data_IF_449527419863
#
_entry.id   IF_449527419863
#
_cell.length_a   1.000
_cell.length_b   1.000
_cell.length_c   1.000
_cell.angle_alpha   90.00
_cell.angle_beta   90.00
_cell.angle_gamma   90.00
#
_symmetry.space_group_name_H-M   'P 1'
#
loop_
_entity.id
_entity.type
_entity.pdbx_description
1 polymer ?
#
# COMPACT_ATOMS: atom_id res chain seq x y z
N UNK A 1 10.13 17.05 23.98
CA UNK A 1 11.02 16.58 22.58
C UNK A 1 10.06 15.53 22.35
N UNK A 2 9.94 14.39 22.75
CA UNK A 2 9.42 13.62 22.29
C UNK A 2 7.88 13.24 21.27
N UNK A 3 7.40 14.31 22.37
CA UNK A 3 5.65 15.09 21.95
C UNK A 3 5.59 16.06 20.87
N UNK A 4 7.03 16.75 20.65
CA UNK A 4 6.97 17.59 19.24
C UNK A 4 6.47 17.29 18.05
N UNK A 5 5.21 16.72 17.56
CA UNK A 5 4.40 15.73 16.22
C UNK A 5 5.15 16.84 14.79
N UNK A 6 4.71 18.14 15.36
CA UNK A 6 5.25 19.01 14.34
C UNK A 6 6.53 19.13 13.20
N UNK A 7 7.47 19.33 14.41
CA UNK A 7 9.21 19.09 14.16
C UNK A 7 9.13 17.81 13.73
N UNK A 8 9.08 17.12 14.05
CA UNK A 8 9.08 15.62 13.88
C UNK A 8 8.31 14.84 12.47
N UNK A 9 7.24 15.64 12.13
CA UNK A 9 7.08 15.73 10.63
C UNK A 9 7.35 16.00 9.64
N UNK A 10 8.37 17.38 10.00
CA UNK A 10 8.73 18.27 9.18
C UNK A 10 9.88 17.78 8.51
N UNK A 11 10.65 17.13 9.81
CA UNK A 11 11.99 16.72 9.79
C UNK A 11 12.36 14.95 8.89
N UNK A 12 10.90 14.42 9.43
CA UNK A 12 10.83 12.86 8.71
C UNK A 12 10.42 13.28 7.13
N UNK A 13 9.59 14.40 7.09
CA UNK A 13 9.35 14.62 5.52
C UNK A 13 10.41 14.93 4.61
N UNK A 14 10.49 16.18 4.74
CA UNK A 14 12.03 16.96 4.35
C UNK A 14 13.11 16.01 4.57
N UNK A 15 13.64 15.80 5.67
CA UNK A 15 14.72 15.13 5.68
C UNK A 15 14.86 13.55 5.41
N UNK A 16 13.90 13.01 6.42
CA UNK A 16 14.06 11.66 6.05
C UNK A 16 13.82 10.81 4.80
N UNK A 17 12.87 11.44 4.04
CA UNK A 17 12.27 11.34 2.90
C UNK A 17 12.71 12.00 1.86
N UNK A 18 12.70 13.11 1.78
CA UNK A 18 12.67 14.05 0.77
C UNK A 18 14.43 13.88 0.39
N UNK A 19 15.32 14.60 1.49
CA UNK A 19 16.61 14.60 1.44
C UNK A 19 17.28 13.07 0.61
N UNK A 20 16.78 11.93 1.50
CA UNK A 20 17.08 10.79 1.40
C UNK A 20 16.69 10.84 -0.21
N UNK A 21 15.16 10.54 -0.50
CA UNK A 21 15.21 10.38 -2.22
C UNK A 21 16.09 11.48 -2.72
N UNK A 22 16.13 12.48 -2.65
CA UNK A 22 16.75 13.36 -3.57
C UNK A 22 18.37 12.98 -3.41
N UNK A 23 19.12 12.28 -2.16
CA UNK A 23 20.34 11.55 -2.58
C UNK A 23 20.65 10.14 -3.33
N UNK A 24 19.57 9.31 -3.12
CA UNK A 24 19.09 8.31 -3.81
C UNK A 24 19.36 8.55 -5.58
N UNK A 25 18.04 9.24 -6.17
CA UNK A 25 17.99 9.70 -6.91
C UNK A 25 19.53 10.14 -7.44
N UNK A 26 20.12 10.92 -6.73
CA UNK A 26 21.69 11.53 -7.28
C UNK A 26 22.51 9.78 -7.43
N UNK A 27 22.60 9.28 -6.48
CA UNK A 27 23.27 7.98 -6.65
C UNK A 27 23.01 7.59 -8.01
N UNK A 28 21.59 7.25 -7.99
CA UNK A 28 21.26 6.66 -9.40
C UNK A 28 21.70 7.68 -11.09
N UNK A 29 21.62 8.63 -10.86
CA UNK A 29 22.33 9.52 -11.77
C UNK A 29 23.55 9.11 -12.02
N UNK A 30 24.35 9.67 -10.68
CA UNK A 30 25.85 9.69 -10.75
C UNK A 30 26.83 8.54 -10.82
N UNK A 31 26.15 7.24 -10.25
CA UNK A 31 26.33 5.65 -10.28
C UNK A 31 25.96 4.38 -11.18
N UNK A 32 24.37 4.40 -10.22
CA UNK A 32 24.23 3.54 -11.13
C UNK A 32 23.60 3.20 -12.56
N UNK A 33 23.26 4.94 -13.36
CA UNK A 33 22.41 4.74 -14.69
C UNK A 33 24.28 4.64 -15.17
N UNK A 34 25.33 4.81 -15.33
CA UNK A 34 26.93 4.94 -15.85
C UNK A 34 27.56 3.47 -15.48
N UNK A 35 27.27 2.94 -14.79
CA UNK A 35 27.56 1.61 -14.81
C UNK A 35 26.61 0.58 -15.25
N UNK A 36 25.46 0.84 -15.59
CA UNK A 36 24.72 0.23 -16.44
C UNK A 36 25.04 0.46 -18.31
N UNK A 37 25.83 1.34 -18.11
CA UNK A 37 26.56 1.68 -19.80
C UNK A 37 28.07 0.99 -19.39
N UNK A 38 28.45 0.56 -19.18
CA UNK A 38 29.60 0.00 -18.68
C UNK A 38 30.78 1.48 -18.26
N UNK A 39 30.16 2.41 -17.63
CA UNK A 39 31.06 3.31 -17.25
C UNK A 39 31.33 3.36 -16.03
N UNK A 40 32.44 2.71 -15.27
CA UNK A 40 32.74 2.66 -13.65
C UNK A 40 32.81 3.76 -13.18
N UNK A 41 32.40 4.25 -11.91
CA UNK A 41 32.13 5.13 -11.17
C UNK A 41 32.53 4.58 -9.77
N UNK A 42 33.53 5.08 -9.28
CA UNK A 42 34.24 5.07 -8.17
C UNK A 42 34.36 6.52 -6.98
N UNK A 43 34.63 6.36 -6.31
CA UNK A 43 34.85 7.34 -5.15
C UNK A 43 36.27 8.02 -5.51
N UNK A 44 36.90 7.75 -6.31
CA UNK A 44 37.98 8.48 -7.24
C UNK A 44 37.68 9.10 -8.36
N UNK A 45 36.87 9.32 -8.73
CA UNK A 45 36.81 9.25 -10.16
C UNK A 45 35.08 10.06 -9.79
N UNK A 46 34.41 9.89 -8.95
CA UNK A 46 32.87 10.37 -9.05
C UNK A 46 32.65 11.56 -9.31
N UNK A 47 33.74 12.96 -8.68
CA UNK A 47 33.54 14.04 -8.67
C UNK A 47 34.24 15.25 -10.04
N UNK A 48 35.04 13.98 -10.64
CA UNK A 48 35.44 14.28 -12.33
C UNK A 48 34.81 13.74 -13.41
N UNK A 49 33.99 13.20 -13.09
CA UNK A 49 32.92 12.68 -14.12
C UNK A 49 31.59 13.01 -14.61
N UNK A 50 31.50 13.93 -15.21
CA UNK A 50 30.06 14.12 -15.25
C UNK A 50 28.75 12.89 -15.80
N UNK A 51 27.76 13.52 -14.98
CA UNK A 51 26.84 12.17 -15.52
C UNK A 51 26.18 12.65 -16.44
N UNK A 52 26.17 14.11 -17.02
CA UNK A 52 25.60 14.40 -18.05
C UNK A 52 26.46 14.96 -19.03
N UNK A 53 26.71 14.75 -20.63
CA UNK A 53 27.52 15.89 -21.28
C UNK A 53 27.30 16.86 -21.18
N UNK A 54 26.65 17.78 -21.01
CA UNK A 54 26.35 18.81 -20.96
C UNK A 54 26.09 19.07 -19.10
N UNK A 55 27.08 18.65 -18.30
CA UNK A 55 26.96 19.01 -17.02
C UNK A 55 25.46 19.36 -16.37
N UNK A 56 25.24 20.55 -15.59
CA UNK A 56 24.60 21.35 -14.44
C UNK A 56 24.02 22.56 -15.80
N UNK A 57 24.91 23.10 -16.56
CA UNK A 57 24.05 24.17 -17.10
C UNK A 57 22.98 24.38 -17.62
N UNK A 58 21.81 22.93 -18.33
CA UNK A 58 20.61 22.87 -18.85
C UNK A 58 19.72 23.03 -17.43
N UNK A 59 20.48 22.67 -16.35
CA UNK A 59 19.75 22.71 -14.37
C UNK A 59 19.00 24.12 -14.55
N UNK A 60 20.51 24.64 -14.51
CA UNK A 60 19.96 26.30 -14.00
C UNK A 60 19.86 27.62 -15.05
N UNK A 61 19.90 26.77 -16.62
CA UNK A 61 19.05 27.49 -17.69
C UNK A 61 17.98 27.37 -17.37
N UNK A 62 17.38 26.19 -17.03
CA UNK A 62 15.88 25.95 -17.05
C UNK A 62 15.51 24.71 -18.43
N UNK A 63 17.01 24.55 -19.12
CA UNK A 63 16.05 24.01 -19.91
C UNK A 63 16.38 21.92 -20.06
N UNK A 64 15.45 22.11 -18.77
CA UNK A 64 15.46 20.45 -18.71
C UNK A 64 14.99 19.48 -19.29
N UNK A 65 14.83 19.71 -20.54
CA UNK A 65 14.50 18.81 -21.35
C UNK A 65 15.75 17.91 -21.86
N UNK A 66 16.81 18.84 -22.03
CA UNK A 66 18.18 18.01 -22.34
C UNK A 66 18.65 16.81 -21.37
N UNK A 67 17.83 16.74 -20.62
CA UNK A 67 18.29 15.68 -19.45
C UNK A 67 17.69 14.24 -20.15
N UNK A 68 16.27 14.76 -20.58
CA UNK A 68 15.43 13.53 -21.12
C UNK A 68 15.88 13.02 -22.28
N UNK A 69 17.02 13.28 -23.42
CA UNK A 69 17.30 12.95 -24.35
C UNK A 69 18.09 11.78 -24.59
N UNK A 70 17.62 11.36 -25.90
CA UNK A 70 18.61 10.28 -26.16
C UNK A 70 19.30 8.98 -24.96
N UNK A 71 17.48 9.01 -24.72
CA UNK A 71 17.94 7.33 -23.94
C UNK A 71 18.44 6.47 -24.51
N UNK A 72 18.64 4.97 -23.28
CA UNK A 72 19.06 3.74 -23.86
C UNK A 72 17.83 3.16 -24.85
N UNK A 73 18.48 2.74 -25.82
CA UNK A 73 18.16 2.19 -26.94
C UNK A 73 17.28 0.92 -26.69
N UNK A 74 16.31 0.39 -27.41
CA UNK A 74 15.43 -1.19 -27.05
C UNK A 74 16.35 -2.53 -27.28
N UNK A 75 18.02 -1.96 -27.74
CA UNK A 75 19.11 -3.05 -28.14
C UNK A 75 19.68 -2.60 -27.75
N UNK A 76 20.12 -1.74 -26.19
CA UNK A 76 20.58 -1.56 -25.04
C UNK A 76 21.58 -3.03 -24.36
N UNK A 77 22.81 -3.00 -24.35
CA UNK A 77 22.99 -4.27 -23.63
C UNK A 77 23.42 -3.82 -22.01
N UNK A 78 22.07 -4.31 -21.24
CA UNK A 78 22.48 -3.89 -19.77
C UNK A 78 23.96 -4.15 -19.11
N UNK A 79 24.58 -3.08 -18.68
CA UNK A 79 26.12 -2.85 -18.02
C UNK A 79 27.31 -3.32 -19.45
N UNK A 80 26.78 -2.32 -20.37
CA UNK A 80 27.69 -2.33 -21.62
C UNK A 80 27.17 -0.59 -21.81
N UNK A 81 28.32 -0.58 -22.59
CA UNK A 81 28.17 0.91 -24.06
C UNK A 81 27.09 0.27 -25.19
N UNK A 82 26.68 -0.40 -25.40
CA UNK A 82 25.99 -0.82 -26.66
C UNK A 82 24.85 -0.41 -26.67
N UNK A 83 24.62 0.20 -27.25
CA UNK A 83 22.93 0.67 -27.28
C UNK A 83 22.72 1.88 -26.28
N UNK A 84 23.92 2.53 -25.32
CA UNK A 84 23.67 3.12 -24.37
C UNK A 84 23.46 4.44 -24.88
N UNK A 85 22.15 5.02 -24.35
CA UNK A 85 22.13 6.64 -24.47
C UNK A 85 22.55 7.65 -23.45
N UNK A 86 22.46 8.74 -23.61
CA UNK A 86 22.85 9.75 -22.35
C UNK A 86 21.71 10.37 -21.66
N UNK A 87 20.46 10.14 -21.82
CA UNK A 87 19.33 10.38 -20.55
C UNK A 87 20.10 10.21 -19.33
N UNK A 88 19.59 11.16 -18.63
CA UNK A 88 19.47 10.73 -16.94
C UNK A 88 18.29 10.50 -16.24
N UNK A 89 17.72 11.23 -16.80
CA UNK A 89 15.96 11.66 -16.11
C UNK A 89 14.81 11.91 -17.59
N UNK A 90 14.35 10.08 -17.49
CA UNK A 90 12.85 10.17 -18.39
C UNK A 90 11.99 10.12 -17.99
N UNK A 91 10.93 9.31 -18.72
CA UNK A 91 9.59 9.02 -18.65
C UNK A 91 9.09 8.07 -19.58
N UNK A 92 9.26 7.33 -20.05
CA UNK A 92 9.44 6.05 -21.39
C UNK A 92 8.29 5.44 -20.69
N UNK A 93 8.11 4.90 -19.38
CA UNK A 93 7.17 4.09 -19.26
C UNK A 93 7.56 2.39 -19.48
N UNK A 94 6.79 1.44 -19.38
CA UNK A 94 6.85 0.29 -19.73
C UNK A 94 8.44 -0.62 -19.15
N UNK A 95 8.87 -1.44 -19.47
CA UNK A 95 10.18 -2.48 -19.12
C UNK A 95 11.16 -1.86 -20.21
N UNK A 96 12.88 -1.75 -20.00
CA UNK A 96 14.26 -2.37 -20.31
C UNK A 96 14.13 -3.79 -20.94
N UNK A 97 13.84 -3.87 -22.79
CA UNK A 97 13.64 -5.28 -23.32
C UNK A 97 14.41 -6.68 -23.07
N UNK A 98 16.09 -6.18 -22.47
CA UNK A 98 16.28 -7.19 -22.25
C UNK A 98 16.20 -7.53 -20.67
N UNK A 99 16.48 -6.59 -20.06
CA UNK A 99 16.19 -6.94 -18.04
C UNK A 99 14.77 -7.25 -17.71
N UNK A 100 13.89 -6.75 -18.53
CA UNK A 100 12.53 -7.29 -18.12
C UNK A 100 11.92 -6.48 -17.16
N UNK A 101 13.11 -4.95 -16.93
CA UNK A 101 12.33 -4.36 -15.89
C UNK A 101 12.38 -2.69 -15.62
N UNK A 102 11.73 -1.79 -14.88
CA UNK A 102 11.96 -0.44 -15.20
C UNK A 102 13.38 -0.19 -15.40
N UNK A 103 13.19 0.85 -16.48
CA UNK A 103 13.86 1.91 -17.02
C UNK A 103 15.06 3.01 -15.59
N UNK A 104 16.28 2.39 -15.24
CA UNK A 104 16.65 3.38 -14.46
C UNK A 104 16.93 4.66 -14.29
N UNK A 105 16.71 5.14 -15.42
CA UNK A 105 16.69 6.38 -15.85
C UNK A 105 14.64 6.96 -15.25
N UNK A 106 13.91 6.36 -15.28
CA UNK A 106 12.52 6.50 -14.62
C UNK A 106 12.74 6.40 -13.52
N UNK A 107 13.14 5.51 -12.99
CA UNK A 107 13.38 5.58 -11.37
C UNK A 107 14.08 6.51 -10.99
N UNK A 108 15.34 6.80 -11.58
CA UNK A 108 16.11 7.85 -10.89
C UNK A 108 15.07 9.37 -10.99
N UNK A 109 14.43 9.46 -11.75
CA UNK A 109 13.19 10.76 -12.35
C UNK A 109 12.21 10.55 -11.30
N UNK A 110 11.86 9.44 -11.10
CA UNK A 110 10.83 9.09 -9.96
C UNK A 110 11.16 10.19 -8.63
N UNK A 111 12.64 9.25 -8.53
CA UNK A 111 13.53 9.63 -7.07
C UNK A 111 13.55 11.12 -6.90
N UNK A 112 13.93 11.64 -8.20
CA UNK A 112 13.90 13.76 -7.88
C UNK A 112 12.40 13.72 -7.56
N UNK A 113 11.44 13.35 -8.49
CA UNK A 113 10.13 13.94 -8.13
C UNK A 113 9.62 13.82 -6.95
N UNK A 114 9.42 12.82 -5.93
CA UNK A 114 8.98 12.34 -4.94
C UNK A 114 9.74 13.38 -3.98
N UNK A 115 11.38 13.34 -3.80
CA UNK A 115 11.70 14.36 -3.21
C UNK A 115 11.34 15.40 -2.90
N UNK A 116 11.43 16.43 -4.22
CA UNK A 116 10.74 17.78 -4.38
C UNK A 116 9.39 17.42 -3.66
N UNK A 117 8.69 16.85 -3.23
CA UNK A 117 7.05 16.69 -3.19
C UNK A 117 7.63 16.43 -1.64
N UNK A 118 8.40 15.78 -1.11
CA UNK A 118 8.59 15.15 0.37
C UNK A 118 8.90 16.51 1.08
N UNK A 119 10.24 17.35 0.35
CA UNK A 119 10.57 18.14 1.06
C UNK A 119 9.58 19.63 0.92
N UNK A 120 8.65 19.66 -0.67
CA UNK A 120 7.59 20.73 0.55
C UNK A 120 7.09 20.51 1.26
N UNK A 121 6.32 19.33 1.25
CA UNK A 121 5.57 18.68 2.43
C UNK A 121 6.26 18.76 3.50
N UNK A 122 7.42 18.78 4.37
CA UNK A 122 8.39 19.05 5.24
C UNK A 122 8.26 20.10 5.23
N UNK A 123 7.69 21.48 5.22
CA UNK A 123 7.79 22.89 5.49
C UNK A 123 6.34 23.36 5.39
N UNK A 124 5.33 22.27 5.83
CA UNK A 124 3.69 22.43 6.18
C UNK A 124 3.74 22.73 8.06
N UNK A 125 4.13 22.24 8.85
CA UNK A 125 4.03 22.67 9.98
C UNK A 125 4.64 23.01 11.11
N UNK A 126 3.90 24.04 11.53
CA UNK A 126 4.83 25.15 12.38
C UNK A 126 5.73 24.60 13.56
N UNK A 127 6.41 25.50 13.60
CA UNK A 127 8.16 25.32 14.05
C UNK A 127 8.29 26.28 14.85
N UNK A 128 9.62 26.45 15.79
CA UNK A 128 9.96 27.56 16.63
C UNK A 128 9.95 29.02 15.41
N UNK A 129 9.63 29.26 14.05
CA UNK A 129 10.18 30.09 13.36
C UNK A 129 8.64 30.83 13.36
N UNK A 130 7.60 30.65 13.73
CA UNK A 130 6.19 30.95 13.85
C UNK A 130 5.25 31.38 12.65
N UNK A 131 5.91 30.21 11.53
CA UNK A 131 5.01 30.01 9.97
C UNK A 131 5.04 28.14 10.28
N UNK A 132 4.12 28.53 9.58
CA UNK A 132 3.37 27.05 9.34
C UNK A 132 2.05 26.52 10.28
N UNK A 133 1.67 25.40 9.73
CA UNK A 133 0.39 24.51 10.81
C UNK A 133 0.60 24.27 11.62
N UNK A 134 -0.38 24.31 13.19
CA UNK A 134 -0.61 23.57 14.33
C UNK A 134 -1.40 22.39 14.08
N UNK A 135 -1.32 21.18 13.78
CA UNK A 135 -1.75 19.97 13.85
C UNK A 135 -3.07 19.95 14.81
N UNK A 136 -3.20 20.07 15.42
CA UNK A 136 -4.31 20.41 16.68
C UNK A 136 -5.36 21.61 16.12
N UNK A 137 -4.75 22.67 15.63
CA UNK A 137 -5.50 23.60 14.79
C UNK A 137 -6.55 23.21 13.95
N UNK A 138 -5.76 22.48 13.12
CA UNK A 138 -6.50 21.80 11.85
C UNK A 138 -7.70 20.60 12.20
N UNK A 139 -6.83 19.69 13.35
CA UNK A 139 -8.03 18.86 13.78
C UNK A 139 -9.34 19.54 14.47
N UNK A 140 -8.98 20.63 15.37
CA UNK A 140 -10.27 21.16 16.06
C UNK A 140 -10.92 21.94 15.07
N UNK A 141 -10.91 22.51 14.11
CA UNK A 141 -11.48 23.52 12.97
C UNK A 141 -11.82 22.53 12.07
N UNK A 142 -11.25 21.20 12.26
CA UNK A 142 -12.40 20.52 11.00
C UNK A 142 -13.36 19.57 11.50
N UNK A 143 -14.51 20.23 11.52
CA UNK A 143 -15.89 19.69 12.09
C UNK A 143 -16.81 19.45 10.92
N UNK A 144 -17.79 18.35 10.72
CA UNK A 144 -18.54 18.16 10.07
C UNK A 144 -19.77 19.19 9.28
N UNK A 145 -19.93 19.91 8.45
CA UNK A 145 -20.82 21.21 8.12
C UNK A 145 -22.36 20.77 8.57
N UNK A 146 -22.36 19.16 8.51
CA UNK A 146 -23.99 18.69 8.89
C UNK A 146 -24.61 18.02 10.50
N UNK A 147 -23.25 18.20 10.99
CA UNK A 147 -23.59 17.50 12.61
C UNK A 147 -23.40 16.33 12.88
N UNK A 148 -23.20 15.16 11.97
CA UNK A 148 -23.46 13.99 11.80
C UNK A 148 -22.60 13.37 12.76
N UNK A 149 -21.66 13.83 12.45
CA UNK A 149 -20.29 13.27 13.40
C UNK A 149 -20.04 13.91 15.07
N UNK A 150 -20.92 14.25 15.89
CA UNK A 150 -20.58 14.95 16.72
C UNK A 150 -19.68 15.88 16.77
N UNK A 151 -18.78 16.16 17.82
CA UNK A 151 -17.58 16.93 18.20
C UNK A 151 -16.69 16.60 16.99
N UNK A 152 -16.50 16.03 16.06
CA UNK A 152 -15.83 15.79 14.68
C UNK A 152 -14.10 15.26 15.70
N UNK A 153 -13.43 15.89 14.99
CA UNK A 153 -11.68 15.72 15.55
C UNK A 153 -11.02 15.94 16.48
N UNK A 154 -11.96 16.59 17.57
CA UNK A 154 -11.57 17.53 18.77
C UNK A 154 -10.76 16.28 19.61
N UNK A 155 -9.58 17.26 20.42
CA UNK A 155 -9.45 15.40 21.46
C UNK A 155 -8.65 14.66 20.73
N UNK A 156 -8.17 14.39 19.86
CA UNK A 156 -7.93 13.56 18.46
C UNK A 156 -6.40 13.81 18.73
N UNK A 157 -5.53 15.07 19.05
CA UNK A 157 -4.31 15.12 18.87
C UNK A 157 -3.90 14.98 20.11
N UNK A 158 -4.61 15.47 21.16
CA UNK A 158 -3.51 14.51 22.57
C UNK A 158 -3.57 13.61 22.36
N UNK A 159 -5.15 12.51 22.72
CA UNK A 159 -5.11 11.09 22.16
C UNK A 159 -4.05 10.44 21.63
N UNK A 160 -4.19 11.18 20.12
CA UNK A 160 -2.95 10.31 19.44
C UNK A 160 -1.39 10.66 20.27
N UNK A 161 -1.25 11.69 20.51
CA UNK A 161 0.14 12.01 20.89
C UNK A 161 0.57 11.60 22.57
N UNK A 162 -0.96 11.33 23.30
CA UNK A 162 -0.56 11.03 24.95
C UNK A 162 -0.45 8.99 24.62
N UNK A 163 -0.85 8.49 23.66
CA UNK A 163 -1.12 7.05 23.59
C UNK A 163 -0.28 6.89 22.33
N UNK A 164 1.54 6.09 22.69
CA UNK A 164 2.25 5.23 22.03
C UNK A 164 1.82 4.09 21.48
N UNK A 165 0.66 3.40 22.05
CA UNK A 165 0.09 2.57 21.70
C UNK A 165 -0.96 2.77 20.53
N UNK A 166 -1.53 3.85 20.36
CA UNK A 166 -2.34 4.44 19.44
C UNK A 166 -1.33 5.03 18.15
N UNK A 167 -0.70 5.34 18.44
CA UNK A 167 0.62 5.64 17.81
C UNK A 167 1.44 4.55 16.50
N UNK A 168 1.72 3.57 17.61
CA UNK A 168 2.24 1.80 16.89
C UNK A 168 1.40 1.54 16.27
N UNK A 169 0.14 1.47 16.63
CA UNK A 169 -1.59 0.78 15.79
C UNK A 169 -1.58 1.42 14.15
N UNK A 170 -1.06 2.92 14.69
CA UNK A 170 -0.89 3.57 13.19
C UNK A 170 -0.11 3.26 12.30
N UNK A 171 1.40 3.50 12.65
CA UNK A 171 2.44 3.26 12.00
C UNK A 171 2.39 1.83 11.52
N UNK A 172 2.01 0.62 12.65
CA UNK A 172 1.95 -0.74 11.72
C UNK A 172 0.88 -0.85 10.66
N UNK A 173 -0.49 -0.40 11.15
CA UNK A 173 -1.55 -0.32 9.96
C UNK A 173 -1.30 0.66 8.69
N UNK A 174 -0.46 1.10 8.56
CA UNK A 174 0.33 2.36 7.42
C UNK A 174 1.49 1.61 6.56
N UNK A 175 2.41 1.05 7.78
CA UNK A 175 3.62 0.55 7.28
C UNK A 175 2.84 -1.01 6.25
N UNK A 176 2.13 -1.84 7.11
CA UNK A 176 1.99 -3.07 6.38
C UNK A 176 0.46 -2.81 5.21
N UNK A 177 0.07 -1.97 4.89
CA UNK A 177 -0.74 -1.75 4.10
C UNK A 177 0.90 -1.30 2.35
N UNK A 178 1.63 -0.35 3.10
CA UNK A 178 3.10 -0.10 2.55
C UNK A 178 3.42 -1.35 1.80
N UNK A 179 3.80 -2.29 3.14
CA UNK A 179 4.57 -3.65 2.50
C UNK A 179 3.79 -4.49 1.92
N UNK A 180 2.32 -4.81 1.62
CA UNK A 180 1.17 -5.17 0.52
C UNK A 180 1.41 -4.64 -0.91
N UNK A 181 1.73 -3.42 -0.38
CA UNK A 181 1.80 -2.59 -2.15
C UNK A 181 2.68 -2.64 -2.72
N UNK A 182 4.12 -3.02 -1.90
CA UNK A 182 5.36 -3.29 -2.37
C UNK A 182 5.29 -4.89 -2.65
N UNK A 183 4.94 -5.52 -1.85
CA UNK A 183 4.65 -7.00 -2.58
C UNK A 183 4.14 -6.64 -3.69
N UNK A 184 2.77 -6.37 -4.45
CA UNK A 184 2.30 -6.29 -5.93
C UNK A 184 2.66 -5.40 -6.60
N UNK A 185 3.18 -4.64 -6.28
CA UNK A 185 3.84 -3.13 -7.35
C UNK A 185 5.36 -4.63 -8.09
N UNK A 186 6.33 -4.84 -6.86
CA UNK A 186 7.31 -5.76 -7.56
C UNK A 186 7.24 -6.57 -8.18
N UNK A 187 6.01 -7.88 -8.22
CA UNK A 187 5.92 -8.63 -9.10
C UNK A 187 5.42 -8.24 -10.33
N UNK A 188 4.48 -6.91 -10.40
CA UNK A 188 4.25 -6.69 -11.77
C UNK A 188 4.35 -5.54 -12.94
N UNK A 189 5.80 -4.53 -12.09
CA UNK A 189 6.35 -3.95 -11.97
C UNK A 189 8.02 -4.08 -11.53
N UNK A 190 8.85 -5.38 -12.03
CA UNK A 190 10.16 -5.48 -11.71
C UNK A 190 10.82 -4.37 -11.84
N UNK A 191 11.61 -3.89 -10.78
CA UNK A 191 12.47 -2.69 -10.90
C UNK A 191 14.01 -2.97 -10.80
N UNK A 192 14.01 -4.77 -10.69
CA UNK A 192 15.42 -4.84 -10.87
C UNK A 192 16.11 -5.51 -11.97
N UNK A 193 16.78 -5.88 -12.51
CA UNK A 193 17.77 -5.90 -13.45
C UNK A 193 17.32 -7.60 -13.16
N UNK A 194 16.74 -8.14 -14.89
CA UNK A 194 16.57 -9.57 -14.62
C UNK A 194 15.49 -10.85 -13.66
N UNK A 195 15.07 -9.46 -12.49
CA UNK A 195 14.45 -10.11 -11.83
C UNK A 195 12.96 -10.96 -12.10
N UNK A 196 12.32 -10.65 -12.99
CA UNK A 196 11.54 -11.29 -13.59
C UNK A 196 11.62 -12.27 -14.24
N UNK A 197 12.97 -13.22 -14.76
CA UNK A 197 13.36 -14.43 -15.10
C UNK A 197 13.67 -15.07 -13.67
N UNK A 198 13.96 -14.22 -12.42
CA UNK A 198 13.92 -15.19 -11.77
C UNK A 198 13.04 -15.68 -10.93
N UNK A 199 12.60 -16.94 -11.19
CA UNK A 199 10.74 -17.41 -10.72
C UNK A 199 10.80 -17.54 -9.14
N UNK A 200 12.19 -18.02 -8.68
CA UNK A 200 12.18 -18.71 -7.17
C UNK A 200 12.07 -17.56 -6.75
N UNK A 201 13.27 -16.30 -6.61
CA UNK A 201 13.54 -14.88 -6.26
C UNK A 201 12.09 -14.46 -5.99
N UNK A 202 11.77 -14.22 -6.91
CA UNK A 202 10.39 -13.75 -7.51
C UNK A 202 8.94 -14.35 -6.51
N UNK A 203 8.55 -15.52 -6.57
CA UNK A 203 7.68 -16.07 -5.35
C UNK A 203 7.98 -15.95 -4.11
N UNK A 204 9.37 -16.15 -3.76
CA UNK A 204 10.16 -15.81 -2.12
C UNK A 204 9.72 -14.49 -1.81
N UNK A 205 10.18 -13.51 -2.60
CA UNK A 205 10.11 -11.60 -2.15
C UNK A 205 8.29 -11.87 -2.16
N UNK A 206 7.62 -11.92 -2.98
CA UNK A 206 5.78 -12.07 -2.68
C UNK A 206 5.49 -12.69 -1.71
N UNK A 207 5.97 -13.72 -1.21
CA UNK A 207 5.21 -14.58 -0.67
C UNK A 207 5.67 -13.85 1.00
N UNK A 208 7.35 -13.94 1.11
CA UNK A 208 7.96 -12.72 2.15
C UNK A 208 7.24 -11.50 2.64
N UNK A 209 6.59 -10.79 1.54
CA UNK A 209 6.25 -9.17 2.17
C UNK A 209 4.86 -9.19 2.54
N UNK A 210 4.05 -10.20 1.87
CA UNK A 210 2.78 -10.78 1.96
C UNK A 210 2.34 -11.12 3.47
N UNK A 211 3.31 -12.52 3.77
CA UNK A 211 3.49 -12.44 5.33
C UNK A 211 3.48 -11.50 5.89
N UNK A 212 5.22 -10.63 5.99
CA UNK A 212 4.98 -9.13 6.94
C UNK A 212 3.82 -8.70 6.98
N UNK A 213 3.27 -7.82 5.88
CA UNK A 213 2.07 -7.39 5.72
C UNK A 213 1.27 -8.18 6.66
N UNK A 214 0.73 -8.82 6.98
CA UNK A 214 -0.14 -10.06 7.69
C UNK A 214 0.04 -9.74 8.86
N UNK A 215 1.47 -10.04 9.57
CA UNK A 215 1.85 -9.69 11.15
C UNK A 215 1.72 -8.32 11.22
N UNK A 216 2.50 -7.25 10.54
CA UNK A 216 2.30 -6.02 10.93
C UNK A 216 0.76 -5.37 10.87
N UNK A 217 -0.11 -5.79 10.00
CA UNK A 217 -1.65 -5.55 10.24
C UNK A 217 -2.45 -6.31 11.61
N UNK A 218 -2.38 -7.35 12.12
CA UNK A 218 -2.42 -7.71 12.65
C UNK A 218 -2.50 -7.21 14.20
N UNK A 219 -0.76 -7.20 13.89
CA UNK A 219 -0.25 -6.20 15.69
C UNK A 219 -0.64 -4.99 15.65
N UNK A 220 -1.35 -4.03 14.62
CA UNK A 220 -1.78 -2.93 14.59
C UNK A 220 -3.05 -2.96 15.45
N UNK A 221 -4.23 -3.95 14.93
CA UNK A 221 -5.09 -3.95 15.57
C UNK A 221 -5.09 -4.56 17.08
N UNK A 222 -4.23 -4.98 17.19
CA UNK A 222 -3.70 -5.23 18.63
C UNK A 222 -3.56 -4.21 19.62
N UNK A 223 -2.74 -3.60 19.10
CA UNK A 223 -1.85 -2.57 19.75
C UNK A 223 -3.07 -1.15 19.80
N UNK A 224 -4.46 -1.05 18.98
CA UNK A 224 -5.59 -0.16 19.05
C UNK A 224 -6.36 -0.83 20.12
N UNK A 225 -6.42 -2.12 19.96
CA UNK A 225 -6.94 -3.26 21.50
C UNK A 225 -6.43 -2.64 22.75
N UNK A 226 -4.81 -2.46 22.92
CA UNK A 226 -4.59 -2.26 24.17
C UNK A 226 -4.69 -0.61 24.04
N UNK A 227 -4.52 -0.02 23.39
CA UNK A 227 -4.93 1.91 23.51
C UNK A 227 -6.40 2.01 23.86
N UNK A 228 -7.46 0.98 23.57
CA UNK A 228 -8.65 0.88 23.79
C UNK A 228 -8.77 0.75 25.59
N UNK A 229 -8.11 -0.24 25.68
CA UNK A 229 -8.00 -0.53 27.32
C UNK A 229 -6.98 0.09 28.49
N UNK A 230 -5.97 0.70 27.66
CA UNK A 230 -4.98 1.60 28.44
C UNK A 230 -4.60 2.68 28.96
N UNK A 231 -5.19 3.11 27.52
CA UNK A 231 -4.82 4.86 27.25
C UNK A 231 -6.30 5.84 27.11
N UNK A 232 -7.45 4.79 26.51
CA UNK A 232 -8.67 5.59 26.33
C UNK A 232 -9.26 6.23 27.16
N UNK A 233 -9.30 7.68 27.56
CA UNK A 233 -10.13 8.55 28.02
C UNK A 233 -11.45 9.03 27.38
N UNK A 234 -12.57 8.25 27.82
CA UNK A 234 -14.12 8.44 27.60
C UNK A 234 -14.21 10.47 27.49
N UNK A 235 -13.30 11.38 28.37
CA UNK A 235 -14.32 12.21 29.12
C UNK A 235 -13.07 13.46 27.61
N UNK A 236 -11.94 13.08 27.21
CA UNK A 236 -11.43 13.97 26.28
C UNK A 236 -11.84 13.68 25.00
N UNK A 237 -12.26 12.28 24.82
CA UNK A 237 -12.88 11.97 23.52
C UNK A 237 -14.52 12.38 23.19
N UNK A 238 -15.12 12.93 24.35
CA UNK A 238 -16.38 12.77 24.33
C UNK A 238 -17.14 13.45 23.57
N UNK A 239 -17.94 12.92 22.71
CA UNK A 239 -18.93 13.05 21.48
C UNK A 239 -17.57 13.14 20.24
N UNK A 240 -16.67 12.60 20.46
CA UNK A 240 -15.77 13.44 19.01
C UNK A 240 -15.85 11.33 18.13
N UNK A 241 -15.49 11.46 16.96
CA UNK A 241 -15.57 10.49 15.73
C UNK A 241 -14.80 9.01 16.73
N UNK A 242 -14.57 9.09 17.51
CA UNK A 242 -13.68 7.66 18.54
C UNK A 242 -14.87 7.16 19.50
N UNK A 243 -15.53 8.10 19.89
CA UNK A 243 -16.51 7.78 21.06
C UNK A 243 -18.09 7.89 20.33
N UNK A 244 -18.01 8.23 19.11
CA UNK A 244 -19.24 7.54 18.22
C UNK A 244 -18.95 6.45 17.60
N UNK A 245 -18.11 6.21 17.43
CA UNK A 245 -17.79 4.69 16.61
C UNK A 245 -17.82 3.44 18.02
N UNK A 246 -17.67 3.77 19.24
CA UNK A 246 -17.88 2.61 20.46
C UNK A 246 -19.23 2.87 20.79
N UNK A 247 -20.03 3.92 20.54
CA UNK A 247 -21.18 4.08 20.66
C UNK A 247 -22.46 3.31 19.84
N UNK A 248 -21.95 2.73 18.56
CA UNK A 248 -22.36 1.78 17.35
C UNK A 248 -21.59 0.55 16.88
N UNK A 249 -20.80 0.36 17.90
CA UNK A 249 -19.74 -1.11 17.39
C UNK A 249 -20.57 -2.48 17.30
N UNK A 250 -21.89 -2.40 17.89
CA UNK A 250 -22.65 -3.82 17.68
C UNK A 250 -23.02 -3.56 15.96
N UNK A 251 -23.23 -2.45 15.49
CA UNK A 251 -24.08 -2.23 14.30
C UNK A 251 -22.39 -1.91 13.25
N UNK A 252 -21.40 -2.21 13.81
CA UNK A 252 -20.16 -2.77 13.00
C UNK A 252 -19.94 -3.86 12.94
N UNK A 253 -20.19 -4.54 14.02
CA UNK A 253 -19.41 -5.55 14.55
C UNK A 253 -20.86 -6.78 13.22
N UNK A 254 -21.72 -6.54 13.50
CA UNK A 254 -22.83 -7.30 12.68
C UNK A 254 -22.91 -7.04 11.35
N UNK A 255 -22.80 -5.77 10.62
CA UNK A 255 -22.31 -5.67 9.35
C UNK A 255 -21.08 -6.54 9.14
N UNK A 256 -19.75 -6.97 9.59
CA UNK A 256 -18.77 -7.48 9.14
C UNK A 256 -19.05 -8.61 9.51
N UNK A 257 -20.02 -9.21 10.49
CA UNK A 257 -20.13 -10.54 10.40
C UNK A 257 -21.39 -10.96 9.29
N UNK A 258 -22.31 -9.92 8.73
CA UNK A 258 -23.19 -10.66 7.66
C UNK A 258 -22.31 -10.58 6.45
N UNK A 259 -21.19 -9.92 6.69
CA UNK A 259 -20.28 -9.94 5.45
C UNK A 259 -19.16 -10.91 5.16
N UNK A 260 -18.32 -12.24 6.46
CA UNK A 260 -18.06 -12.80 6.40
C UNK A 260 -19.07 -14.24 6.06
N UNK A 261 -20.31 -14.03 6.94
CA UNK A 261 -21.23 -15.57 6.34
C UNK A 261 -21.58 -15.08 4.79
N UNK A 262 -21.96 -14.09 4.28
CA UNK A 262 -22.73 -13.75 3.04
C UNK A 262 -21.24 -14.67 2.00
N UNK A 263 -20.36 -13.99 2.03
CA UNK A 263 -18.88 -14.43 1.78
C UNK A 263 -18.53 -16.33 2.15
N UNK A 264 -18.73 -16.41 3.04
CA UNK A 264 -18.63 -17.77 3.33
C UNK A 264 -19.76 -18.79 2.64
N UNK A 265 -20.93 -18.45 2.70
CA UNK A 265 -21.84 -19.56 2.15
C UNK A 265 -21.68 -19.22 0.74
N UNK A 266 -21.58 -18.38 0.06
CA UNK A 266 -21.74 -18.32 -1.30
C UNK A 266 -20.33 -18.45 -2.21
N UNK A 267 -18.79 -18.27 -1.61
CA UNK A 267 -17.50 -18.88 -2.17
C UNK A 267 -17.93 -20.07 -2.02
N UNK A 268 -17.98 -20.82 -0.98
CA UNK A 268 -17.65 -22.68 -0.31
C UNK A 268 -18.86 -23.61 -1.26
N UNK A 269 -19.80 -22.44 -1.25
CA UNK A 269 -20.81 -22.93 -1.96
C UNK A 269 -20.82 -23.05 -3.49
N UNK A 270 -20.43 -22.35 -4.42
CA UNK A 270 -19.36 -22.02 -5.52
C UNK A 270 -18.57 -23.07 -5.72
N UNK A 271 -17.78 -23.27 -5.09
CA UNK A 271 -16.46 -24.24 -5.11
C UNK A 271 -17.41 -25.57 -4.91
N UNK A 272 -18.39 -26.04 -3.73
CA UNK A 272 -18.88 -27.78 -3.62
C UNK A 272 -19.40 -27.95 -5.28
N UNK A 273 -19.75 -26.48 -5.26
CA UNK A 273 -21.42 -26.97 -6.78
C UNK A 273 -20.42 -27.23 -7.88
N UNK A 274 -19.47 -26.58 -8.18
CA UNK A 274 -17.92 -26.80 -9.25
C UNK A 274 -17.79 -27.97 -9.08
N UNK A 275 -16.62 -28.34 -7.51
CA UNK A 275 -16.39 -29.96 -7.73
C UNK A 275 -17.41 -30.82 -7.87
N UNK A 276 -19.07 -30.99 -7.77
CA UNK A 276 -19.52 -32.07 -7.76
C UNK A 276 -19.85 -32.14 -9.30
N UNK A 277 -20.33 -30.66 -9.83
CA UNK A 277 -20.35 -31.45 -11.41
C UNK A 277 -19.22 -31.61 -12.08
N UNK A 278 -17.89 -31.61 -11.42
CA UNK A 278 -16.58 -32.26 -12.40
C UNK A 278 -16.89 -33.54 -11.82
N UNK A 279 -16.79 -33.96 -10.84
CA UNK A 279 -16.93 -35.17 -10.16
C UNK A 279 -18.15 -36.22 -10.74
N UNK A 280 -19.45 -35.82 -11.60
CA UNK A 280 -20.27 -36.54 -12.00
C UNK A 280 -20.00 -36.23 -13.65
N UNK A 281 -18.71 -35.61 -14.26
CA UNK A 281 -18.88 -35.58 -15.55
C UNK A 281 -19.65 -34.86 -16.41
N UNK A 282 -19.76 -33.87 -15.36
CA UNK A 282 -21.00 -32.42 -16.41
C UNK A 282 -20.04 -31.18 -15.89
N UNK A 283 -18.71 -31.17 -16.53
CA UNK A 283 -17.95 -30.32 -16.37
C UNK A 283 -18.28 -28.25 -16.77
N UNK A 284 -19.63 -28.33 -18.07
CA UNK A 284 -20.10 -27.73 -18.45
C UNK A 284 -21.31 -26.97 -17.71
N UNK A 285 -21.78 -27.86 -16.89
CA UNK A 285 -22.92 -27.14 -15.59
C UNK A 285 -22.01 -26.52 -14.39
N UNK A 286 -20.81 -26.48 -14.23
CA UNK A 286 -19.82 -25.35 -13.18
C UNK A 286 -20.70 -23.71 -13.71
N UNK A 287 -20.93 -22.86 -12.58
CA UNK A 287 -21.12 -21.50 -12.64
C UNK A 287 -19.65 -20.96 -12.31
N UNK A 288 -19.81 -20.25 -13.92
CA UNK A 288 -18.13 -19.49 -13.82
C UNK A 288 -18.61 -18.24 -14.40
N UNK A 289 -18.16 -17.31 -13.00
CA UNK A 289 -18.69 -15.94 -13.50
C UNK A 289 -17.03 -15.44 -13.71
N UNK A 290 -17.49 -14.39 -14.69
CA UNK A 290 -16.39 -13.91 -14.92
C UNK A 290 -16.45 -12.46 -14.71
N UNK A 291 -14.57 -11.61 -13.76
CA UNK A 291 -14.84 -10.39 -13.21
C UNK A 291 -14.88 -9.53 -13.92
N UNK A 292 -15.93 -9.41 -14.58
CA UNK A 292 -15.88 -8.15 -15.61
C UNK A 292 -15.26 -6.92 -15.11
N UNK A 293 -15.76 -6.46 -13.55
CA UNK A 293 -15.22 -5.16 -13.47
C UNK A 293 -13.61 -5.13 -12.93
N UNK A 294 -12.84 -6.14 -12.87
CA UNK A 294 -11.52 -6.21 -12.63
C UNK A 294 -11.02 -6.54 -14.30
N UNK A 295 -11.90 -7.17 -15.53
CA UNK A 295 -11.26 -6.66 -16.60
C UNK A 295 -11.58 -5.70 -17.16
N UNK A 296 -12.61 -4.87 -16.84
CA UNK A 296 -12.58 -3.23 -17.46
C UNK A 296 -11.75 -2.78 -16.25
N UNK A 297 -10.90 -2.52 -15.48
CA UNK A 297 -9.80 -1.80 -15.28
C UNK A 297 -8.40 -2.24 -15.88
N UNK A 298 -8.70 -3.44 -15.93
CA UNK A 298 -7.33 -4.34 -17.20
C UNK A 298 -7.51 -2.92 -18.49
N UNK A 299 -8.81 -3.06 -18.91
CA UNK A 299 -9.26 -2.86 -20.41
C UNK A 299 -8.94 -0.82 -20.16
N UNK A 300 -9.46 -0.36 -18.58
CA UNK A 300 -9.43 1.01 -18.56
C UNK A 300 -7.79 1.31 -18.28
N UNK A 301 -7.38 0.51 -18.30
CA UNK A 301 -5.49 0.54 -17.97
C UNK A 301 -4.26 0.39 -19.49
N UNK A 302 -5.25 0.53 -20.51
CA UNK A 302 -4.71 0.05 -21.79
C UNK A 302 -4.46 -1.34 -22.11
N UNK A 303 -5.13 -2.27 -21.78
CA UNK A 303 -5.44 -4.07 -22.11
C UNK A 303 -6.64 -3.96 -22.76
N UNK A 304 -5.83 -4.40 -24.01
CA UNK A 304 -6.50 -4.31 -25.40
C UNK A 304 -7.76 -5.76 -25.45
N UNK A 305 -6.87 -7.13 -24.69
CA UNK A 305 -7.54 -8.33 -24.76
C UNK A 305 -9.08 -8.31 -24.45
N UNK A 306 -9.66 -7.57 -23.79
CA UNK A 306 -11.47 -7.85 -23.65
C UNK A 306 -12.31 -7.00 -24.54
N UNK A 307 -11.67 -6.41 -25.52
CA UNK A 307 -12.70 -5.81 -26.14
C UNK A 307 -12.92 -4.57 -25.61
N UNK A 308 -12.41 -4.35 -24.37
CA UNK A 308 -13.54 -2.82 -24.15
C UNK A 308 -12.79 -1.44 -24.50
N UNK A 309 -13.72 -0.56 -25.10
CA UNK A 309 -13.12 0.81 -25.81
C UNK A 309 -13.23 1.60 -24.69
N UNK A 310 -12.48 2.18 -23.64
CA UNK A 310 -12.39 2.65 -22.53
C UNK A 310 -11.31 3.32 -22.33
N UNK A 311 -11.22 4.55 -21.80
CA UNK A 311 -10.09 5.10 -21.11
C UNK A 311 -8.74 4.79 -21.84
N UNK A 312 -7.74 4.00 -21.34
CA UNK A 312 -6.65 4.28 -22.11
C UNK A 312 -6.64 3.10 -23.09
N UNK A 313 -7.74 2.26 -23.15
CA UNK A 313 -7.77 1.35 -24.11
C UNK A 313 -8.87 2.02 -25.70
N UNK A 314 -8.96 3.03 -25.03
CA UNK A 314 -9.34 3.94 -26.29
C UNK A 314 -8.38 4.91 -26.88
N UNK A 315 -7.90 4.95 -28.53
CA UNK A 315 -6.90 5.87 -28.50
C UNK A 315 -7.47 7.34 -28.95
N UNK A 316 -8.86 7.64 -29.07
CA UNK A 316 -9.13 8.64 -29.13
C UNK A 316 -9.52 9.34 -27.83
N UNK A 317 -9.65 8.53 -26.75
CA UNK A 317 -9.89 8.75 -25.50
C UNK A 317 -8.89 10.04 -24.76
N UNK A 318 -9.52 11.33 -24.17
CA UNK A 318 -8.59 12.59 -23.81
C UNK A 318 -7.51 11.81 -22.80
N UNK A 319 -7.83 10.77 -22.11
CA UNK A 319 -6.46 10.81 -21.66
C UNK A 319 -5.49 10.14 -21.58
N UNK A 320 -5.59 8.95 -22.99
CA UNK A 320 -5.14 8.51 -24.10
C UNK A 320 -3.99 9.54 -25.11
N UNK A 321 -4.82 11.14 -25.89
CA UNK A 321 -4.38 11.91 -26.59
C UNK A 321 -2.82 12.52 -25.53
N UNK A 322 -3.93 12.83 -24.02
CA UNK A 322 -3.04 13.53 -23.10
C UNK A 322 -1.05 12.94 -23.15
N UNK A 323 -1.67 11.73 -22.91
CA UNK A 323 -0.19 10.82 -22.13
C UNK A 323 0.62 10.05 -23.72
N UNK A 324 -0.26 10.47 -24.54
CA UNK A 324 0.81 9.49 -26.15
C UNK A 324 1.73 9.59 -26.15
N UNK A 325 2.19 11.19 -26.09
CA UNK A 325 3.80 11.61 -26.13
C UNK A 325 4.51 11.28 -24.70
N UNK A 326 4.22 11.01 -24.05
CA UNK A 326 5.03 10.61 -23.20
C UNK A 326 5.35 9.43 -22.62
N UNK A 327 4.43 8.86 -21.39
CA UNK A 327 4.67 7.43 -20.87
C UNK A 327 3.79 6.25 -21.33
N UNK A 328 2.99 6.73 -22.43
CA UNK A 328 1.93 5.84 -22.63
C UNK A 328 2.77 4.83 -23.53
N UNK A 329 3.53 5.05 -24.99
CA UNK A 329 3.67 4.10 -26.05
C UNK A 329 4.39 2.83 -25.14
N UNK A 330 5.39 3.23 -24.12
CA UNK A 330 6.13 1.90 -23.46
C UNK A 330 5.26 1.31 -22.26
N UNK A 331 4.26 2.11 -21.81
CA UNK A 331 3.24 1.11 -20.93
C UNK A 331 2.38 0.72 -22.07
N UNK A 332 1.92 0.90 -22.79
CA UNK A 332 0.72 0.22 -23.97
C UNK A 332 1.81 -1.39 -24.22
N UNK A 333 3.04 -0.73 -24.37
CA UNK A 333 3.67 -2.45 -25.00
C UNK A 333 4.06 -3.22 -23.85
N UNK A 334 4.10 -2.48 -22.84
CA UNK A 334 4.48 -3.35 -21.63
C UNK A 334 2.74 -4.80 -21.15
N UNK A 335 1.69 -3.82 -20.97
CA UNK A 335 0.20 -3.88 -20.77
C UNK A 335 0.23 -5.16 -21.64
N UNK A 336 0.27 -5.31 -22.96
CA UNK A 336 -0.16 -6.01 -24.06
C UNK A 336 0.75 -7.06 -24.60
N UNK A 337 2.50 -6.96 -24.07
CA UNK A 337 2.93 -7.88 -24.54
C UNK A 337 2.76 -9.73 -24.53
N UNK A 338 2.00 -9.54 -23.24
CA UNK A 338 1.76 -11.21 -22.64
C UNK A 338 3.27 -11.64 -22.52
N UNK A 339 4.40 -11.24 -22.24
CA UNK A 339 5.43 -11.92 -21.63
C UNK A 339 6.00 -11.68 -20.61
N UNK A 340 4.95 -11.06 -19.53
CA UNK A 340 5.23 -10.45 -18.23
C UNK A 340 4.34 -10.44 -17.22
N UNK A 341 3.99 -10.16 -15.99
CA UNK A 341 3.19 -9.88 -14.96
C UNK A 341 2.37 -9.24 -15.08
N UNK A 342 2.24 -7.98 -15.74
CA UNK A 342 1.73 -6.47 -15.73
C UNK A 342 0.05 -7.15 -16.17
N UNK A 343 -0.48 -6.84 -15.13
CA UNK A 343 -2.03 -7.39 -15.59
C UNK A 343 -2.12 -8.76 -16.36
N UNK A 344 -2.13 -9.41 -15.61
CA UNK A 344 -2.11 -10.81 -15.95
C UNK A 344 -3.65 -10.56 -16.25
N UNK A 345 -3.90 -11.90 -17.32
CA UNK A 345 -5.34 -12.35 -17.76
C UNK A 345 -5.87 -12.79 -16.60
N UNK A 346 -7.05 -12.62 -16.67
CA UNK A 346 -7.95 -12.88 -15.55
C UNK A 346 -9.28 -13.56 -15.81
N UNK A 347 -9.97 -14.56 -15.34
CA UNK A 347 -10.78 -15.61 -15.89
C UNK A 347 -11.47 -15.44 -14.64
N UNK A 348 -12.38 -16.80 -14.65
CA UNK A 348 -13.85 -17.15 -13.67
C UNK A 348 -12.77 -18.44 -12.36
N UNK A 349 -11.80 -18.41 -12.21
CA UNK A 349 -10.77 -19.22 -11.02
C UNK A 349 -10.46 -17.74 -10.30
N UNK A 350 -10.03 -16.56 -10.90
CA UNK A 350 -9.21 -15.49 -9.78
C UNK A 350 -10.76 -15.09 -9.53
N UNK A 351 -11.58 -15.14 -10.24
CA UNK A 351 -12.94 -13.96 -9.57
C UNK A 351 -13.51 -15.24 -7.83
N UNK A 352 -13.58 -16.51 -8.12
CA UNK A 352 -13.32 -17.07 -6.70
C UNK A 352 -12.34 -17.02 -5.86
N UNK A 353 -11.25 -17.15 -6.67
CA UNK A 353 -9.72 -17.05 -5.21
C UNK A 353 -10.40 -15.69 -4.86
N UNK A 354 -10.64 -14.31 -5.51
CA UNK A 354 -10.68 -13.00 -5.03
C UNK A 354 -11.46 -12.50 -4.19
N UNK A 355 -13.01 -13.84 -4.09
CA UNK A 355 -13.72 -14.06 -3.00
C UNK A 355 -13.78 -14.61 -1.80
N UNK A 356 -12.73 -15.45 -2.12
CA UNK A 356 -12.39 -16.22 -1.12
C UNK A 356 -11.01 -15.42 0.10
N UNK A 357 -9.70 -14.59 -1.12
CA UNK A 357 -9.18 -13.35 -0.26
C UNK A 357 -10.14 -12.81 0.93
N UNK A 358 -11.68 -12.10 -0.22
CA UNK A 358 -12.20 -11.00 0.41
C UNK A 358 -12.85 -11.95 2.20
N UNK A 359 -13.20 -12.90 1.88
CA UNK A 359 -13.72 -13.53 3.12
C UNK A 359 -12.86 -13.84 4.18
N UNK A 360 -11.31 -13.94 3.74
CA UNK A 360 -10.50 -14.19 4.83
C UNK A 360 -9.93 -12.71 5.76
N UNK A 361 -9.80 -11.80 4.63
CA UNK A 361 -9.98 -10.35 4.62
C UNK A 361 -10.70 -9.92 5.65
N UNK A 362 -11.94 -9.97 5.27
CA UNK A 362 -13.03 -9.71 6.46
C UNK A 362 -13.71 -9.76 7.76
N UNK A 363 -13.05 -11.93 7.44
CA UNK A 363 -13.45 -12.32 8.63
C UNK A 363 -12.06 -12.24 9.85
N UNK A 364 -10.98 -11.84 9.01
CA UNK A 364 -9.69 -11.31 9.95
C UNK A 364 -10.33 -10.14 10.28
N UNK A 365 -10.65 -9.11 9.91
CA UNK A 365 -10.91 -7.80 10.40
C UNK A 365 -11.93 -8.15 11.56
N UNK A 366 -13.07 -8.81 11.07
CA UNK A 366 -14.19 -9.22 12.52
C UNK A 366 -13.54 -9.71 13.47
N UNK A 367 -12.61 -10.22 13.44
CA UNK A 367 -12.50 -10.77 14.65
C UNK A 367 -11.22 -9.53 15.51
N UNK A 368 -10.97 -8.76 14.87
CA UNK A 368 -9.55 -8.13 15.18
C UNK A 368 -10.27 -6.53 15.95
N UNK A 369 -11.45 -6.39 15.13
CA UNK A 369 -12.44 -5.08 15.33
C UNK A 369 -13.46 -5.55 16.81
N UNK A 370 -14.05 -6.66 16.73
CA UNK A 370 -14.64 -7.04 17.76
C UNK A 370 -13.69 -7.30 19.01
N UNK A 371 -12.40 -7.80 18.89
CA UNK A 371 -11.35 -7.85 20.06
C UNK A 371 -11.51 -6.56 20.77
N UNK A 372 -11.02 -5.24 19.77
CA UNK A 372 -11.13 -4.33 19.93
C UNK A 372 -11.85 -3.03 20.78
N UNK A 373 -12.97 -3.61 19.83
CA UNK A 373 -14.52 -2.78 20.66
C UNK A 373 -14.89 -3.58 21.79
N UNK A 374 -14.61 -4.79 21.58
CA UNK A 374 -15.62 -5.06 22.84
C UNK A 374 -14.26 -5.44 24.43
N UNK A 375 -13.09 -4.92 24.23
CA UNK A 375 -11.71 -4.70 24.55
C UNK A 375 -12.38 -3.87 26.41
N UNK A 376 -12.88 -2.98 26.45
CA UNK A 376 -13.31 -2.66 27.31
C UNK A 376 -14.22 -2.92 28.40
N UNK A 377 -15.09 -3.83 27.54
CA UNK A 377 -16.09 -4.52 27.88
C UNK A 377 -17.52 -4.73 27.28
N UNK A 378 -18.17 -5.99 27.58
CA UNK A 378 -19.15 -6.68 26.79
C UNK A 378 -20.00 -6.87 28.00
N UNK A 379 -21.42 -7.56 27.09
CA UNK A 379 -22.44 -7.69 27.71
C UNK A 379 -22.32 -8.76 29.19
N UNK A 380 -21.22 -9.55 28.74
CA UNK A 380 -21.14 -11.08 29.24
C UNK A 380 -20.13 -10.11 30.23
N UNK A 381 -19.03 -9.54 30.49
CA UNK A 381 -18.00 -8.70 31.05
C UNK A 381 -17.84 -7.77 31.37
N UNK A 382 -19.10 -6.97 31.71
CA UNK A 382 -18.83 -5.16 31.61
C UNK A 382 -17.73 -4.53 31.90
N UNK A 383 -16.75 -5.29 32.90
CA UNK A 383 -15.88 -4.38 34.19
C UNK A 383 -14.34 -5.12 33.23
N UNK A 384 -14.38 -5.93 31.91
CA UNK A 384 -13.33 -6.52 31.41
C UNK A 384 -11.79 -5.32 31.11
N UNK A 385 -11.90 -3.97 31.18
CA UNK A 385 -11.05 -3.17 31.20
C UNK A 385 -9.98 -2.99 32.41
N UNK A 386 -11.07 -3.30 33.78
CA UNK A 386 -10.09 -4.05 35.03
C UNK A 386 -9.18 -5.12 35.28
N UNK A 387 -9.25 -5.65 34.14
CA UNK A 387 -8.74 -6.85 34.24
C UNK A 387 -7.05 -6.89 33.03
N UNK A 388 -7.22 -6.08 32.16
CA UNK A 388 -5.75 -5.65 31.39
C UNK A 388 -6.30 -6.45 29.94
N UNK A 389 -5.16 -6.43 28.92
CA UNK A 389 -5.35 -6.85 27.54
C UNK A 389 -5.14 -8.29 27.47
N UNK A 390 -4.43 -8.85 28.80
CA UNK A 390 -4.12 -10.52 28.51
C UNK A 390 -4.93 -11.18 29.78
N UNK A 391 -5.44 -12.13 30.07
CA UNK A 391 -6.02 -12.51 30.90
C UNK A 391 -6.83 -13.63 30.51
N UNK A 392 -7.34 -14.88 31.79
CA UNK A 392 -7.28 -16.03 31.30
C UNK A 392 -8.54 -16.33 30.87
N UNK A 393 -9.70 -15.98 31.70
CA UNK A 393 -10.90 -15.86 31.56
C UNK A 393 -11.76 -15.32 32.76
N UNK A 394 -13.05 -15.02 33.23
CA UNK A 394 -13.72 -14.79 34.27
C UNK A 394 -14.58 -15.97 34.94
N UNK A 395 -13.60 -16.81 34.50
CA UNK A 395 -14.06 -18.35 35.00
C UNK A 395 -15.38 -19.10 35.03
N UNK A 396 -15.60 -20.35 35.15
CA UNK A 396 -16.69 -21.05 34.03
C UNK A 396 -18.18 -20.53 34.60
N UNK A 397 -18.44 -19.83 35.29
CA UNK A 397 -19.92 -19.06 35.68
C UNK A 397 -20.37 -18.29 34.36
N UNK A 398 -21.52 -17.79 34.48
CA UNK A 398 -22.15 -17.34 33.43
C UNK A 398 -22.02 -17.74 32.17
N UNK A 399 -22.23 -19.52 32.37
CA UNK A 399 -22.28 -19.87 30.79
C UNK A 399 -20.42 -20.63 30.37
N UNK A 400 -19.62 -19.74 30.97
CA UNK A 400 -17.95 -20.09 30.77
C UNK A 400 -17.67 -18.72 29.62
N UNK A 401 -16.31 -18.46 30.20
CA UNK A 401 -15.94 -17.12 29.59
C UNK A 401 -14.31 -17.52 28.92
N UNK A 402 -14.37 -18.86 28.41
CA UNK A 402 -12.93 -18.69 27.95
C UNK A 402 -12.54 -18.10 27.00
N UNK A 403 -11.32 -17.41 26.33
CA UNK A 403 -11.21 -16.89 25.17
C UNK A 403 -11.59 -15.43 25.17
N UNK A 404 -12.10 -14.90 26.59
CA UNK A 404 -12.67 -13.58 26.37
C UNK A 404 -12.30 -12.15 26.51
N UNK A 405 -10.75 -12.47 26.61
CA UNK A 405 -9.72 -11.50 27.08
C UNK A 405 -9.69 -10.76 25.34
N UNK A 406 -8.68 -9.57 25.06
CA UNK A 406 -8.99 -8.73 24.03
C UNK A 406 -7.74 -9.48 23.45
N UNK A 407 -6.67 -9.73 23.83
CA UNK A 407 -5.81 -10.88 23.86
C UNK A 407 -5.89 -12.08 23.14
N UNK A 408 -7.06 -12.73 23.46
CA UNK A 408 -7.39 -14.03 22.82
C UNK A 408 -8.14 -13.78 21.43
N UNK A 409 -8.41 -12.86 21.60
CA UNK A 409 -9.27 -12.18 20.02
C UNK A 409 -7.86 -12.23 18.82
N UNK A 410 -6.74 -11.30 19.28
CA UNK A 410 -6.15 -11.62 18.77
C UNK A 410 -5.22 -12.77 18.11
N UNK A 411 -4.96 -13.39 19.00
CA UNK A 411 -4.62 -15.04 18.98
C UNK A 411 -5.60 -15.80 18.28
N UNK A 412 -7.04 -15.88 17.93
CA UNK A 412 -7.92 -16.24 16.68
C UNK A 412 -7.57 -15.83 15.56
N UNK A 413 -7.34 -14.31 15.72
CA UNK A 413 -6.92 -13.46 14.34
C UNK A 413 -5.85 -13.87 13.67
N UNK A 414 -4.62 -14.46 14.22
CA UNK A 414 -3.70 -14.39 13.81
C UNK A 414 -3.53 -16.37 13.38
N UNK A 415 -4.43 -17.15 12.78
CA UNK A 415 -5.10 -18.50 12.52
C UNK A 415 -5.58 -17.90 11.28
N UNK A 416 -6.67 -16.77 11.35
CA UNK A 416 -7.24 -16.15 10.06
C UNK A 416 -6.12 -15.26 9.31
N UNK A 417 -5.30 -15.02 9.76
CA UNK A 417 -4.46 -14.02 9.00
C UNK A 417 -3.33 -15.14 8.59
N UNK A 418 -3.11 -16.23 8.89
CA UNK A 418 -2.28 -17.23 8.19
C UNK A 418 -3.03 -18.00 7.05
N UNK A 419 -4.24 -18.59 7.13
CA UNK A 419 -5.01 -18.84 6.12
C UNK A 419 -5.18 -18.00 5.16
N UNK A 420 -5.77 -16.43 5.65
CA UNK A 420 -5.98 -15.78 4.45
C UNK A 420 -4.86 -15.29 3.71
N UNK A 421 -3.27 -15.94 4.09
CA UNK A 421 -2.53 -15.48 3.31
C UNK A 421 -2.10 -16.39 2.45
N UNK A 422 -1.44 -18.02 3.06
CA UNK A 422 -2.08 -18.90 2.66
C UNK A 422 -2.36 -19.37 1.19
#
# INVERSE_FOLDING_TARGET
WFKNNESRLNHHLSGLFGVSSLAWSGHLIHVAIPESRGQHIRWNNFTSTLPHPEGLTPFFTGNWGLYAENPDTAQHIFGTSEGAGTAILTFLGGFHPQTQSMWLTDIAHHHLAIAVVFIFAGHMYRTNWGIGHSMKEILDAHVPPKGRLGAGHRGLFETITDSLHMQLGLALASLGVATSLVAQHMYALPSYAFMAKDYVTQAALYTHHQYIAGFLMVGAFAHGAIFFVRDYDPEVNKDNVLARMLQHKEAIISHLSWVSLFLGFHTLGLYIHNDVCVAFGTPEKQILFEPVFAQFIQAASGKALYGFDVLLSSSTSAASVASSKIWLPGWMEAINSGKNSLFLTIGPGDFLVHHAIALGLHTTTLILVKGALDARGSKLMPDKKDFGYSFPCDGPGRGGTCDISAWDAFYLAMFWMLNTIS
#
